data_IF_387394280183
#
_entry.id   IF_387394280183
#
_cell.length_a   1.000
_cell.length_b   1.000
_cell.length_c   1.000
_cell.angle_alpha   90.00
_cell.angle_beta   90.00
_cell.angle_gamma   90.00
#
_symmetry.space_group_name_H-M   'P 1'
#
loop_
_entity.id
_entity.type
_entity.pdbx_description
1 polymer ?
#
# COMPACT_ATOMS: atom_id res chain seq x y z
N UNK A 1 19.10 10.06 12.06
CA UNK A 1 18.54 8.96 12.59
C UNK A 1 17.58 7.98 11.58
N UNK A 2 18.21 7.23 11.67
CA UNK A 2 17.41 5.76 10.72
C UNK A 2 16.40 4.84 11.43
N UNK A 3 15.08 5.17 10.90
CA UNK A 3 13.76 4.48 11.63
C UNK A 3 12.84 3.55 11.17
N UNK A 4 12.73 2.51 11.02
CA UNK A 4 11.22 1.90 10.81
C UNK A 4 10.38 1.87 11.60
N UNK A 5 9.12 2.07 10.96
CA UNK A 5 7.93 2.18 12.13
C UNK A 5 6.48 2.41 11.72
N UNK A 6 5.42 1.95 12.05
CA UNK A 6 4.09 2.29 11.50
C UNK A 6 3.29 3.31 12.06
N UNK A 7 2.89 4.42 11.56
CA UNK A 7 1.90 5.38 12.23
C UNK A 7 0.61 5.40 11.72
N UNK A 8 -0.60 5.52 12.85
CA UNK A 8 -1.24 6.03 12.46
C UNK A 8 -1.89 7.14 11.79
N UNK A 9 -2.06 7.37 10.46
CA UNK A 9 -2.61 8.22 9.67
C UNK A 9 -4.09 8.65 9.66
N UNK A 10 -4.13 10.00 10.64
CA UNK A 10 -5.75 10.35 10.87
C UNK A 10 -6.68 10.90 9.47
N UNK A 11 -7.69 10.88 9.61
CA UNK A 11 -8.84 11.31 8.89
C UNK A 11 -8.51 13.32 8.35
N UNK A 12 -8.90 13.72 7.10
CA UNK A 12 -8.67 14.76 6.77
C UNK A 12 -7.67 15.22 6.59
N UNK A 13 -6.42 14.78 6.39
CA UNK A 13 -4.71 14.93 5.84
C UNK A 13 -4.52 14.10 5.17
N UNK A 14 -3.74 14.88 4.22
CA UNK A 14 -2.33 13.89 3.06
C UNK A 14 -1.82 13.12 3.82
N UNK A 15 -1.48 11.89 3.51
CA UNK A 15 -0.15 11.26 3.32
C UNK A 15 1.27 12.26 3.78
N UNK A 16 1.47 13.31 2.83
CA UNK A 16 2.44 14.22 2.61
C UNK A 16 2.49 15.10 3.78
N UNK A 17 1.38 15.68 4.24
CA UNK A 17 1.22 16.37 5.17
C UNK A 17 1.62 15.90 6.30
N UNK A 18 0.95 14.45 7.03
CA UNK A 18 1.11 13.79 7.73
C UNK A 18 2.60 13.55 7.90
N UNK A 19 3.07 12.96 7.08
CA UNK A 19 5.01 13.23 7.24
C UNK A 19 5.35 14.41 7.06
N UNK A 20 4.77 15.39 7.08
CA UNK A 20 5.38 16.25 7.62
C UNK A 20 5.59 17.13 9.12
N UNK A 21 4.26 16.45 9.25
CA UNK A 21 4.23 16.35 11.08
C UNK A 21 5.50 15.29 11.94
N UNK A 22 5.31 14.44 11.50
CA UNK A 22 6.02 13.62 11.91
C UNK A 22 7.44 13.60 11.51
N UNK A 23 7.90 14.33 10.61
CA UNK A 23 9.33 14.84 10.60
C UNK A 23 9.55 15.54 11.82
N UNK A 24 8.65 16.80 12.12
CA UNK A 24 8.99 17.94 12.93
C UNK A 24 8.93 17.16 14.27
N UNK A 25 7.90 16.23 14.70
CA UNK A 25 7.74 15.30 16.22
C UNK A 25 8.90 15.10 16.37
N UNK A 26 9.68 14.04 15.46
CA UNK A 26 11.46 13.51 15.64
C UNK A 26 12.04 14.08 14.93
N UNK A 27 12.27 15.65 14.53
CA UNK A 27 13.45 16.56 14.29
C UNK A 27 14.16 15.41 13.19
N UNK A 28 13.66 14.60 12.24
CA UNK A 28 14.16 14.63 11.10
C UNK A 28 14.32 15.12 9.62
N UNK A 29 15.33 15.55 8.96
CA UNK A 29 14.72 15.66 7.57
C UNK A 29 14.76 14.71 6.33
N UNK A 30 15.05 13.85 6.29
CA UNK A 30 14.79 12.60 5.43
C UNK A 30 13.96 11.73 5.72
N UNK A 31 12.80 11.70 5.55
CA UNK A 31 11.74 10.66 5.70
C UNK A 31 10.45 10.45 4.44
N UNK A 32 10.31 9.28 4.44
CA UNK A 32 9.49 8.61 3.59
C UNK A 32 8.42 7.81 4.34
N UNK A 33 7.29 7.71 3.49
CA UNK A 33 6.17 6.31 3.43
C UNK A 33 6.05 5.70 2.67
N UNK A 34 5.61 4.36 3.05
CA UNK A 34 5.10 3.56 1.49
C UNK A 34 3.39 3.48 1.67
N UNK A 35 3.11 3.11 0.27
CA UNK A 35 1.27 3.43 0.23
C UNK A 35 0.49 4.37 0.32
N UNK A 36 0.23 5.40 -0.33
CA UNK A 36 -0.43 6.75 0.03
C UNK A 36 -1.97 6.24 0.56
N UNK A 37 -2.47 6.61 1.40
CA UNK A 37 -3.53 7.25 2.44
C UNK A 37 -4.30 8.24 1.56
N UNK A 38 -5.54 8.03 1.07
CA UNK A 38 -6.50 9.02 0.91
C UNK A 38 -6.68 10.03 2.22
N UNK A 39 -6.80 11.70 1.59
CA UNK A 39 -7.12 12.24 3.05
C UNK A 39 -8.26 12.06 3.90
N UNK A 40 -9.48 11.32 3.12
CA UNK A 40 -10.62 10.87 4.25
C UNK A 40 -10.26 9.91 4.97
N UNK A 41 -9.53 8.59 4.41
CA UNK A 41 -8.95 7.43 5.17
C UNK A 41 -8.03 7.61 5.85
N UNK A 42 -7.93 6.41 6.70
CA UNK A 42 -7.11 6.66 8.01
C UNK A 42 -6.38 5.36 8.40
N UNK A 43 -5.53 5.23 9.29
CA UNK A 43 -4.89 4.00 9.68
C UNK A 43 -3.16 3.79 9.61
N UNK A 44 -2.96 2.29 9.12
CA UNK A 44 -1.46 2.24 9.27
C UNK A 44 -1.05 2.48 8.15
N UNK A 45 0.03 3.49 8.28
CA UNK A 45 1.16 4.21 7.57
C UNK A 45 2.58 3.71 7.78
N UNK A 46 3.16 3.00 6.65
CA UNK A 46 4.18 2.39 6.73
C UNK A 46 5.55 4.13 6.77
N UNK A 47 6.49 4.25 7.92
CA UNK A 47 7.08 5.39 8.17
C UNK A 47 8.99 4.66 7.97
N UNK A 48 9.49 5.52 7.38
CA UNK A 48 11.00 4.95 7.25
C UNK A 48 11.54 6.71 7.32
N UNK A 49 12.58 6.60 7.98
CA UNK A 49 13.55 7.65 8.14
C UNK A 49 14.79 7.54 7.56
N UNK A 50 15.30 8.75 7.31
CA UNK A 50 17.10 8.26 7.17
C UNK A 50 17.15 7.41 5.79
N UNK A 51 18.02 6.36 5.77
CA UNK A 51 18.49 5.23 5.01
C UNK A 51 17.45 4.72 4.70
N UNK A 52 16.74 4.41 5.98
CA UNK A 52 15.74 3.38 5.91
C UNK A 52 14.56 3.26 5.05
N UNK A 53 14.30 4.72 3.98
CA UNK A 53 13.19 4.49 3.10
C UNK A 53 13.77 4.33 1.88
N UNK A 54 14.74 3.34 1.74
CA UNK A 54 15.22 2.52 0.86
C UNK A 54 14.67 1.22 1.27
N UNK A 55 14.35 0.93 2.27
CA UNK A 55 13.61 -0.20 2.28
C UNK A 55 12.28 -0.65 1.56
N UNK A 56 11.40 0.28 1.06
CA UNK A 56 10.39 0.00 0.74
C UNK A 56 10.31 -0.64 -0.53
N UNK A 57 11.17 -1.16 -1.30
CA UNK A 57 11.33 -1.93 -2.25
C UNK A 57 11.14 -3.59 -2.04
N UNK A 58 11.99 -3.26 -0.41
CA UNK A 58 12.13 -4.84 -0.32
C UNK A 58 11.39 -5.30 0.61
N UNK A 59 10.07 -4.88 1.16
CA UNK A 59 9.35 -4.85 2.52
C UNK A 59 8.27 -5.73 1.78
N UNK A 60 7.67 -6.79 2.70
CA UNK A 60 6.84 -7.61 2.50
C UNK A 60 5.62 -6.67 2.62
N UNK A 61 4.74 -5.96 1.93
CA UNK A 61 3.42 -5.46 1.76
C UNK A 61 2.46 -6.15 1.49
N UNK A 62 2.25 -6.86 1.82
CA UNK A 62 0.44 -7.68 1.32
C UNK A 62 0.77 -8.95 2.06
N UNK A 63 -0.86 -9.12 2.41
CA UNK A 63 -1.92 -8.34 1.63
C UNK A 63 -2.06 -7.38 2.88
N UNK A 64 -2.89 -6.37 2.11
CA UNK A 64 -3.47 -4.75 2.69
C UNK A 64 -4.73 -5.20 3.25
N UNK A 65 -5.20 -4.60 4.23
CA UNK A 65 -6.17 -4.87 4.84
C UNK A 65 -7.17 -3.93 5.37
N UNK A 66 -8.19 -3.66 4.70
CA UNK A 66 -9.13 -2.56 4.65
C UNK A 66 -10.21 -2.55 5.46
N UNK A 67 -10.50 -1.66 6.39
CA UNK A 67 -12.02 -1.67 7.10
C UNK A 67 -12.79 -0.60 6.14
N UNK A 68 -13.70 -1.23 5.46
CA UNK A 68 -14.48 -0.21 4.54
C UNK A 68 -15.92 0.34 4.62
N UNK A 69 -16.34 1.50 5.02
CA UNK A 69 -17.85 1.96 5.32
C UNK A 69 -18.33 2.08 3.86
N UNK A 70 -19.04 1.38 3.63
CA UNK A 70 -19.85 2.00 1.98
C UNK A 70 -21.16 2.68 2.31
N UNK A 71 -21.38 3.52 1.78
CA UNK A 71 -22.62 4.18 2.06
C UNK A 71 -23.69 4.28 0.63
N UNK A 72 -24.76 3.76 0.85
CA UNK A 72 -25.67 3.30 0.14
C UNK A 72 -26.62 4.41 -0.53
N UNK A 73 -26.78 4.85 -1.85
CA UNK A 73 -27.46 6.28 -2.14
C UNK A 73 -26.67 7.17 -2.27
N UNK A 74 -25.84 7.08 -1.90
CA UNK A 74 -25.04 8.63 -2.09
C UNK A 74 -23.98 8.42 -2.94
N UNK A 75 -24.09 9.28 -4.25
CA UNK A 75 -23.52 9.38 -5.05
C UNK A 75 -22.02 10.59 -5.19
N UNK A 76 -20.86 10.56 -5.52
CA UNK A 76 -19.48 11.22 -5.07
C UNK A 76 -18.66 11.12 -6.37
N UNK A 77 -18.09 12.75 -6.84
CA UNK A 77 -17.30 12.45 -7.97
C UNK A 77 -16.23 11.85 -8.00
N UNK A 78 -15.83 11.79 -6.51
CA UNK A 78 -14.42 11.16 -6.08
C UNK A 78 -14.07 9.54 -5.64
N UNK A 79 -16.00 8.95 -5.36
CA UNK A 79 -16.24 8.00 -4.49
C UNK A 79 -15.90 8.21 -3.16
N UNK A 80 -15.99 8.56 -2.30
CA UNK A 80 -15.65 9.04 -1.50
C UNK A 80 -16.49 10.24 -0.07
N UNK A 81 -16.16 10.30 0.67
CA UNK A 81 -17.63 11.45 0.96
C UNK A 81 -16.82 12.86 1.21
N UNK A 82 -16.08 12.89 0.41
CA UNK A 82 -15.57 14.73 0.09
C UNK A 82 -16.19 15.46 -0.53
N UNK A 83 -16.60 14.84 -2.11
CA UNK A 83 -17.24 15.39 -2.96
C UNK A 83 -18.77 14.99 -2.96
N UNK A 84 -19.55 14.89 -2.04
CA UNK A 84 -20.97 13.79 -2.50
C UNK A 84 -21.86 15.14 -3.24
N UNK A 85 -22.21 14.58 -4.29
CA UNK A 85 -23.26 15.43 -5.13
C UNK A 85 -24.62 15.00 -4.85
N UNK A 86 -25.41 13.99 -4.49
CA UNK A 86 -26.64 13.73 -4.26
C UNK A 86 -27.03 12.35 -3.07
N UNK A 87 -27.95 12.71 -2.04
CA UNK A 87 -28.21 11.60 -1.35
C UNK A 87 -29.67 10.84 -1.61
N UNK A 88 -29.59 10.00 -2.40
CA UNK A 88 -31.24 8.74 -2.60
C UNK A 88 -31.82 8.70 -1.44
N UNK A 89 -32.54 8.35 -1.22
CA UNK A 89 -33.27 7.37 -0.07
C UNK A 89 -33.74 6.17 -0.96
N UNK A 90 -33.19 4.91 -0.36
CA UNK A 90 -33.01 3.88 -1.13
C UNK A 90 -34.13 2.81 -0.29
N UNK A 91 -34.42 1.81 -0.43
CA UNK A 91 -35.29 0.35 0.39
C UNK A 91 -34.02 -0.25 0.80
N UNK A 92 -34.38 -1.10 1.58
CA UNK A 92 -33.84 -1.91 2.55
C UNK A 92 -33.33 -2.98 1.68
N UNK A 93 -32.42 -3.43 1.47
CA UNK A 93 -31.43 -4.56 1.15
C UNK A 93 -31.67 -5.87 1.39
N UNK A 94 -31.94 -7.05 1.53
CA UNK A 94 -32.31 -8.31 1.92
C UNK A 94 -30.56 -8.75 2.07
N UNK A 95 -30.09 -9.07 3.17
CA UNK A 95 -28.76 -9.68 3.92
C UNK A 95 -28.01 -10.03 2.65
N UNK A 96 -28.86 -11.49 2.07
CA UNK A 96 -28.75 -12.43 1.45
C UNK A 96 -28.11 -11.88 0.02
N UNK A 97 -28.72 -10.62 -0.43
CA UNK A 97 -28.41 -10.39 -1.75
C UNK A 97 -26.73 -8.87 -1.39
N UNK A 98 -26.57 -9.07 -0.78
CA UNK A 98 -25.54 -8.04 0.17
C UNK A 98 -24.20 -9.02 0.25
N UNK A 99 -24.79 -10.02 0.72
CA UNK A 99 -23.85 -11.42 1.23
C UNK A 99 -23.56 -11.68 -0.06
N UNK A 100 -24.09 -12.43 -1.57
CA UNK A 100 -23.80 -12.51 -2.47
C UNK A 100 -23.06 -11.55 -3.55
N UNK A 101 -23.51 -10.19 -3.32
CA UNK A 101 -22.25 -9.57 -3.95
C UNK A 101 -20.90 -9.26 -3.33
N UNK A 102 -21.00 -9.68 -2.57
CA UNK A 102 -19.28 -9.31 -1.27
C UNK A 102 -18.95 -10.50 -2.01
N UNK A 103 -19.26 -12.01 -2.27
CA UNK A 103 -18.96 -13.00 -2.10
C UNK A 103 -18.44 -12.99 -3.72
N UNK A 104 -19.44 -12.65 -4.83
CA UNK A 104 -19.23 -12.34 -5.90
C UNK A 104 -17.92 -11.31 -6.63
N UNK A 105 -17.41 -10.72 -5.76
CA UNK A 105 -16.83 -9.58 -5.52
C UNK A 105 -15.13 -10.37 -5.01
N UNK A 106 -15.25 -11.66 -5.02
CA UNK A 106 -13.65 -11.97 -4.28
C UNK A 106 -13.51 -12.53 -5.87
N UNK A 107 -11.79 -12.82 -5.38
CA UNK A 107 -11.11 -13.18 -6.68
C UNK A 107 -10.48 -11.72 -7.19
N UNK A 108 -10.17 -12.18 -8.80
CA UNK A 108 -9.50 -11.67 -9.51
C UNK A 108 -10.63 -10.21 -10.34
N UNK A 109 -10.49 -9.12 -9.80
CA UNK A 109 -11.49 -8.01 -10.62
C UNK A 109 -10.36 -6.97 -11.14
N UNK A 110 -11.17 -6.73 -12.37
CA UNK A 110 -10.55 -5.29 -13.92
C UNK A 110 -11.67 -4.28 -13.34
N UNK A 111 -10.95 -3.35 -13.15
CA UNK A 111 -11.53 -1.99 -12.81
C UNK A 111 -10.51 -0.80 -13.39
N UNK A 112 -11.46 0.33 -13.62
CA UNK A 112 -10.71 1.45 -13.79
C UNK A 112 -10.27 2.32 -12.34
N UNK A 113 -9.00 2.32 -12.09
CA UNK A 113 -8.80 3.72 -11.03
C UNK A 113 -9.94 4.81 -11.02
N UNK A 114 -9.99 5.56 -9.61
CA UNK A 114 -10.29 6.76 -9.77
C UNK A 114 -9.54 7.91 -10.32
N UNK A 115 -10.62 8.98 -10.64
CA UNK A 115 -10.03 9.91 -11.57
C UNK A 115 -9.29 10.85 -10.47
N UNK A 116 -9.72 11.10 -9.40
CA UNK A 116 -8.90 11.13 -7.95
C UNK A 116 -7.90 10.40 -7.05
N UNK A 117 -6.74 9.89 -7.90
CA UNK A 117 -6.10 8.94 -7.64
C UNK A 117 -4.46 9.81 -7.70
N UNK A 118 -3.82 9.54 -7.10
CA UNK A 118 -1.91 9.74 -7.33
C UNK A 118 -1.26 8.90 -8.76
N UNK A 119 -1.94 8.41 -9.46
CA UNK A 119 -1.79 7.84 -10.82
C UNK A 119 -1.10 8.96 -12.21
N UNK A 120 0.10 8.66 -12.35
CA UNK A 120 0.47 9.91 -13.15
C UNK A 120 0.09 9.48 -14.69
N UNK A 121 -0.58 10.74 -15.93
CA UNK A 121 -0.98 10.41 -16.88
C UNK A 121 0.08 11.35 -17.62
N UNK A 122 0.68 11.00 -18.43
CA UNK A 122 1.83 11.98 -19.23
C UNK A 122 2.59 12.96 -18.26
N UNK A 123 3.06 12.12 -17.39
CA UNK A 123 3.64 13.38 -16.06
C UNK A 123 2.76 13.66 -14.96
N UNK A 124 1.64 14.36 -15.18
CA UNK A 124 0.94 14.74 -14.08
C UNK A 124 0.29 13.49 -13.71
N UNK A 125 -0.36 14.33 -12.23
CA UNK A 125 -1.03 13.38 -11.29
C UNK A 125 -2.72 13.60 -12.03
N UNK A 126 -3.25 12.07 -11.78
CA UNK A 126 -4.81 12.44 -11.92
C UNK A 126 -5.63 12.72 -11.21
N UNK A 127 -5.52 13.04 -9.82
CA UNK A 127 -6.06 13.97 -9.25
C UNK A 127 -5.99 15.35 -9.67
N UNK A 128 -5.28 15.78 -9.90
CA UNK A 128 -4.46 17.22 -10.20
C UNK A 128 -5.65 17.25 -12.00
N UNK A 129 -5.43 16.70 -12.61
CA UNK A 129 -6.20 16.84 -13.62
C UNK A 129 -7.86 16.92 -13.36
N UNK A 130 -8.08 15.95 -12.67
CA UNK A 130 -9.75 15.90 -12.40
C UNK A 130 -10.12 16.96 -11.56
N UNK A 131 -9.22 17.83 -10.84
CA UNK A 131 -9.56 19.16 -9.83
C UNK A 131 -9.75 20.06 -11.35
N UNK A 132 -8.99 20.14 -12.20
CA UNK A 132 -8.77 21.20 -12.77
C UNK A 132 -10.18 20.65 -14.49
N UNK A 133 -11.03 20.10 -14.21
CA UNK A 133 -11.91 19.21 -14.92
C UNK A 133 -11.66 19.18 -16.50
N UNK A 134 -10.18 18.92 -16.35
CA UNK A 134 -9.17 18.26 -17.35
C UNK A 134 -10.21 16.94 -18.12
N UNK A 135 -10.36 16.68 -19.48
CA UNK A 135 -10.91 14.94 -19.52
C UNK A 135 -9.42 14.32 -19.94
N UNK A 136 -9.79 13.22 -19.52
CA UNK A 136 -8.33 11.87 -19.68
C UNK A 136 -9.00 10.60 -19.80
N UNK A 137 -8.44 9.72 -20.24
CA UNK A 137 -8.75 8.28 -19.58
C UNK A 137 -7.96 7.61 -18.72
N UNK A 138 -8.41 6.39 -17.84
CA UNK A 138 -7.16 5.69 -17.08
C UNK A 138 -7.72 4.03 -17.44
N UNK A 139 -6.12 3.61 -17.73
CA UNK A 139 -6.09 2.32 -17.94
C UNK A 139 -6.49 1.44 -16.90
N UNK A 140 -7.33 0.51 -17.47
CA UNK A 140 -7.86 -0.86 -16.26
C UNK A 140 -6.88 -1.46 -16.01
N UNK A 141 -7.51 -1.86 -14.93
CA UNK A 141 -6.01 -2.42 -13.85
C UNK A 141 -6.94 -3.77 -13.19
N UNK A 142 -6.34 -4.25 -12.51
CA UNK A 142 -6.14 -5.55 -11.66
C UNK A 142 -6.25 -5.30 -10.46
N UNK A 143 -6.98 -6.25 -9.40
CA UNK A 143 -6.88 -6.21 -7.84
C UNK A 143 -7.54 -7.58 -7.36
N UNK A 144 -6.60 -8.19 -6.62
CA UNK A 144 -7.43 -9.42 -6.21
C UNK A 144 -7.84 -8.96 -4.86
N UNK A 145 -8.97 -10.00 -4.22
CA UNK A 145 -9.29 -9.56 -3.12
C UNK A 145 -9.43 -10.94 -2.78
N UNK A 146 -8.37 -11.40 -1.35
CA UNK A 146 -7.78 -12.61 -1.25
C UNK A 146 -9.09 -12.78 0.29
N UNK A 147 -10.15 -12.23 0.80
CA UNK A 147 -10.80 -11.93 1.45
C UNK A 147 -11.77 -10.79 1.58
N UNK A 148 -12.94 -11.15 1.67
CA UNK A 148 -14.27 -9.95 2.19
C UNK A 148 -14.92 -10.84 3.11
N UNK A 149 -15.56 -9.89 4.77
CA UNK A 149 -16.31 -10.30 5.13
C UNK A 149 -16.94 -9.08 6.23
N UNK A 150 -18.72 -9.36 5.88
CA UNK A 150 -19.66 -8.37 6.51
C UNK A 150 -18.98 -8.08 7.95
N UNK A 151 -18.60 -6.93 8.35
CA UNK A 151 -18.23 -6.57 9.67
C UNK A 151 -19.99 -5.95 10.32
N UNK A 152 -20.88 -5.33 9.31
CA UNK A 152 -21.87 -4.62 9.72
C UNK A 152 -22.63 -4.13 8.60
N UNK A 153 -24.04 -4.91 8.90
CA UNK A 153 -24.84 -3.91 7.83
C UNK A 153 -26.03 -3.06 8.78
N UNK A 154 -25.64 -1.86 9.25
CA UNK A 154 -27.16 -1.03 9.11
C UNK A 154 -27.49 0.10 8.27
N UNK A 155 -28.53 -0.29 7.67
CA UNK A 155 -28.89 0.48 6.50
C UNK A 155 -28.80 1.98 6.58
N UNK A 156 -27.98 2.85 5.92
CA UNK A 156 -27.61 2.59 4.24
C UNK A 156 -26.30 2.45 4.14
N UNK A 157 -25.94 2.10 5.64
CA UNK A 157 -24.30 1.70 5.84
C UNK A 157 -23.90 0.21 5.88
N UNK A 158 -22.82 -0.15 5.11
CA UNK A 158 -22.43 -1.51 5.02
C UNK A 158 -20.96 -1.70 5.11
N UNK A 159 -20.57 -2.08 6.54
CA UNK A 159 -18.76 -2.08 6.56
C UNK A 159 -18.16 -3.92 6.25
N UNK A 160 -17.35 -3.22 5.50
CA UNK A 160 -16.59 -4.80 5.79
C UNK A 160 -15.29 -4.61 5.45
N UNK A 161 -14.82 -5.84 5.83
CA UNK A 161 -13.04 -6.00 6.22
C UNK A 161 -12.72 -6.89 4.58
N UNK A 162 -11.21 -6.01 4.45
CA UNK A 162 -11.23 -6.76 2.58
C UNK A 162 -9.78 -7.33 2.89
N UNK A 163 -8.91 -7.72 2.89
CA UNK A 163 -7.96 -8.26 1.85
C UNK A 163 -7.44 -8.15 0.68
N UNK A 164 -6.68 -7.64 0.38
CA UNK A 164 -6.36 -7.36 -0.88
C UNK A 164 -5.14 -6.88 -1.08
N UNK A 165 -4.86 -7.76 -2.92
CA UNK A 165 -3.40 -7.37 -3.82
C UNK A 165 -2.61 -5.81 -3.47
N UNK A 166 -1.68 -5.57 -3.30
CA UNK A 166 -1.07 -4.19 -3.56
C UNK A 166 -1.48 -3.53 -4.94
N UNK A 167 -1.55 -2.10 -5.02
CA UNK A 167 -2.21 -1.25 -5.82
C UNK A 167 -3.52 -1.18 -6.10
N UNK A 168 -4.22 -2.06 -4.81
CA UNK A 168 -6.17 -1.93 -4.88
C UNK A 168 -6.56 -0.73 -4.63
N UNK A 169 -7.69 -0.58 -5.42
CA UNK A 169 -8.46 0.71 -4.92
C UNK A 169 -9.78 0.70 -4.57
N UNK A 170 -9.76 0.32 -3.06
CA UNK A 170 -11.07 0.47 -2.39
C UNK A 170 -12.57 0.99 -2.69
N UNK A 171 -12.20 2.20 -3.21
CA UNK A 171 -12.65 3.40 -3.94
C UNK A 171 -13.45 2.46 -5.31
N UNK A 172 -12.69 1.75 -6.06
CA UNK A 172 -13.21 1.46 -7.38
C UNK A 172 -13.96 -0.50 -6.80
N UNK A 173 -13.38 -0.58 -5.82
CA UNK A 173 -14.05 -1.72 -5.29
C UNK A 173 -15.54 -1.51 -5.10
N UNK A 174 -15.73 0.25 -4.10
CA UNK A 174 -17.25 0.23 -3.92
C UNK A 174 -18.06 0.51 -5.28
N UNK A 175 -17.53 1.25 -6.61
CA UNK A 175 -17.84 1.04 -7.72
C UNK A 175 -18.09 -0.06 -8.01
N UNK A 176 -17.56 -0.95 -8.27
CA UNK A 176 -17.85 -2.48 -8.82
C UNK A 176 -19.47 -2.66 -7.97
N UNK A 177 -19.29 -2.70 -6.81
CA UNK A 177 -20.33 -2.89 -5.76
C UNK A 177 -21.61 -2.12 -6.07
N UNK A 178 -21.66 -1.07 -6.56
CA UNK A 178 -22.69 -0.10 -6.95
C UNK A 178 -23.29 -0.74 -8.30
N UNK A 179 -22.20 -0.96 -9.39
CA UNK A 179 -22.98 -1.66 -10.62
C UNK A 179 -23.60 -3.03 -10.48
N UNK A 180 -23.16 -4.00 -9.32
CA UNK A 180 -24.31 -5.26 -8.63
C UNK A 180 -25.37 -4.93 -8.00
N UNK A 181 -24.89 -4.05 -7.04
CA UNK A 181 -26.76 -3.69 -6.82
C UNK A 181 -27.70 -2.88 -7.33
N UNK A 182 -26.95 -2.05 -8.81
CA UNK A 182 -27.68 -0.97 -9.16
C UNK A 182 -28.34 0.28 -8.50
N UNK A 183 -27.44 0.88 -7.61
CA UNK A 183 -27.45 2.40 -6.48
C UNK A 183 -26.22 2.47 -6.69
N UNK A 184 -26.72 3.72 -6.75
CA UNK A 184 -24.90 5.07 -6.45
C UNK A 184 -24.58 4.68 -5.23
N UNK A 185 -23.19 4.39 -4.94
CA UNK A 185 -22.62 4.03 -3.96
C UNK A 185 -21.20 5.01 -3.82
N UNK A 186 -20.92 5.67 -2.21
CA UNK A 186 -19.66 5.86 -2.42
C UNK A 186 -19.20 5.11 -0.74
N UNK A 187 -17.99 5.80 -0.66
CA UNK A 187 -16.98 5.36 0.80
C UNK A 187 -17.67 6.23 2.14
N UNK A 188 -17.86 6.09 2.72
CA UNK A 188 -18.39 7.08 4.07
C UNK A 188 -17.22 7.03 4.78
N UNK A 189 -16.40 5.42 5.05
CA UNK A 189 -15.41 5.75 6.22
C UNK A 189 -13.94 4.64 5.26
N UNK A 190 -13.05 5.08 5.02
CA UNK A 190 -12.12 3.97 4.67
C UNK A 190 -10.42 4.10 5.92
N UNK A 191 -10.58 2.76 6.70
CA UNK A 191 -9.47 2.50 7.48
C UNK A 191 -8.49 1.43 7.14
N UNK A 192 -6.90 1.55 6.73
CA UNK A 192 -6.19 0.48 6.86
C UNK A 192 -5.58 0.02 8.13
N UNK A 193 -5.94 -1.24 7.84
CA UNK A 193 -5.69 -2.01 9.23
C UNK A 193 -4.44 -2.29 9.31
N UNK A 194 -3.91 -2.75 8.05
CA UNK A 194 -2.42 -3.60 7.84
C UNK A 194 -2.38 -3.34 6.36
N UNK A 195 -0.99 -3.43 6.43
CA UNK A 195 -0.01 -3.79 4.95
C UNK A 195 1.13 -4.82 5.64
N UNK A 196 0.58 -5.98 4.90
CA UNK A 196 1.60 -7.32 4.63
C UNK A 196 1.74 -7.24 6.65
N UNK A 197 2.75 -7.60 7.29
CA UNK A 197 2.88 -7.23 8.89
C UNK A 197 2.52 -6.15 9.76
N UNK A 198 2.82 -5.25 8.61
CA UNK A 198 2.74 -3.70 9.53
C UNK A 198 1.41 -3.32 9.88
N UNK A 199 1.21 -3.32 11.27
CA UNK A 199 0.31 -2.69 11.77
C UNK A 199 0.68 -1.49 12.61
N UNK A 200 -0.62 -0.64 12.66
CA UNK A 200 0.33 0.34 14.29
C UNK A 200 -0.04 -0.22 15.44
N UNK A 201 1.21 -0.31 16.23
CA UNK A 201 1.83 -0.08 17.30
C UNK A 201 2.61 0.73 18.25
N UNK A 202 1.53 2.10 18.25
CA UNK A 202 2.01 3.26 19.38
C UNK A 202 3.62 3.41 18.78
N UNK A 203 3.41 3.38 17.29
CA UNK A 203 5.13 3.45 16.75
C UNK A 203 6.00 3.24 17.26
N UNK A 204 6.22 2.61 17.54
CA UNK A 204 7.52 1.43 17.85
C UNK A 204 8.33 1.22 16.58
N UNK A 205 9.41 1.32 16.62
CA UNK A 205 10.60 1.43 15.88
C UNK A 205 10.34 -0.50 15.59
N UNK A 206 10.55 -0.41 14.53
CA UNK A 206 10.98 -2.17 13.69
C UNK A 206 12.18 -2.20 13.33
N UNK A 207 12.92 -3.85 13.43
CA UNK A 207 13.61 -4.07 13.01
C UNK A 207 13.11 -4.20 11.48
N UNK A 208 13.77 -3.65 10.31
CA UNK A 208 13.55 -3.97 8.87
C UNK A 208 13.77 -5.09 8.28
N UNK A 209 14.95 -6.05 9.17
CA UNK A 209 15.19 -6.92 8.17
C UNK A 209 14.24 -8.14 8.55
N UNK A 210 13.60 -7.94 9.52
CA UNK A 210 12.30 -9.19 9.99
C UNK A 210 11.19 -8.93 8.72
N UNK A 211 11.27 -7.82 8.08
CA UNK A 211 10.26 -7.33 7.10
C UNK A 211 10.09 -7.59 5.50
N UNK A 212 11.58 -8.15 5.31
CA UNK A 212 11.86 -8.14 3.67
C UNK A 212 11.41 -9.38 3.06
N UNK A 213 11.09 -8.76 2.31
CA UNK A 213 10.92 -10.11 0.93
C UNK A 213 12.28 -10.56 0.43
N UNK A 214 13.11 -10.81 0.93
CA UNK A 214 14.35 -11.56 0.39
C UNK A 214 15.47 -12.51 0.66
N UNK A 215 15.19 -13.57 0.13
CA UNK A 215 16.02 -14.74 0.63
C UNK A 215 17.25 -14.28 0.71
N UNK A 216 18.02 -14.88 2.10
CA UNK A 216 19.27 -14.58 2.91
C UNK A 216 20.55 -15.40 1.50
N UNK A 217 21.50 -15.08 1.61
CA UNK A 217 22.13 -15.74 0.50
C UNK A 217 23.74 -15.49 1.60
N UNK A 218 24.90 -16.36 0.87
CA UNK A 218 26.16 -16.25 1.70
C UNK A 218 27.14 -15.77 0.24
N UNK A 219 28.14 -15.39 0.47
CA UNK A 219 29.46 -14.86 0.11
C UNK A 219 30.52 -15.80 0.39
N UNK A 220 31.15 -16.70 -0.10
CA UNK A 220 32.23 -17.74 0.37
C UNK A 220 33.27 -17.20 -0.58
N UNK A 221 33.53 -15.70 -0.62
CA UNK A 221 34.99 -15.45 -0.78
C UNK A 221 35.48 -14.83 0.15
N UNK A 222 36.00 -13.78 0.31
CA UNK A 222 36.27 -12.42 1.27
C UNK A 222 35.40 -11.99 1.49
N UNK A 223 34.77 -11.70 2.69
CA UNK A 223 34.06 -10.80 3.18
C UNK A 223 33.93 -9.22 3.16
N UNK A 224 35.49 -8.94 3.26
CA UNK A 224 36.25 -7.82 3.15
C UNK A 224 35.75 -7.20 1.53
N UNK A 225 36.19 -8.10 0.52
CA UNK A 225 35.37 -7.22 -0.75
C UNK A 225 34.01 -7.13 -0.66
N UNK A 226 32.93 -8.06 -0.17
CA UNK A 226 31.94 -6.98 -0.33
C UNK A 226 31.64 -5.76 0.52
N UNK A 227 31.83 -5.86 1.85
CA UNK A 227 32.23 -4.62 3.04
C UNK A 227 32.92 -3.68 2.04
N UNK A 228 34.02 -3.53 1.48
CA UNK A 228 34.39 -2.52 0.47
C UNK A 228 33.73 -2.23 -0.56
N UNK A 229 32.99 -3.01 -1.35
CA UNK A 229 32.04 -2.95 -2.27
C UNK A 229 32.29 -3.10 -3.70
N UNK A 230 33.82 -4.03 -3.42
CA UNK A 230 34.12 -4.99 -4.69
C UNK A 230 33.50 -5.60 -5.89
N UNK A 231 34.19 -5.68 -7.28
CA UNK A 231 33.18 -6.08 -7.80
C UNK A 231 33.22 -7.92 -7.52
N UNK A 232 32.09 -8.65 -7.13
CA UNK A 232 32.30 -9.92 -6.71
C UNK A 232 32.37 -10.99 -7.34
N UNK A 233 32.57 -11.98 -7.67
CA UNK A 233 33.08 -13.09 -8.65
C UNK A 233 31.07 -13.66 -8.25
N UNK A 234 30.24 -14.04 -9.45
CA UNK A 234 29.31 -14.72 -8.94
C UNK A 234 29.33 -16.36 -8.43
N UNK A 235 30.20 -17.05 -8.75
CA UNK A 235 30.45 -18.07 -8.52
C UNK A 235 30.89 -18.59 -6.96
N UNK A 236 31.29 -17.34 -6.33
CA UNK A 236 31.77 -17.49 -4.98
C UNK A 236 30.36 -17.41 -3.78
N UNK A 237 28.76 -17.38 -4.77
CA UNK A 237 27.86 -17.44 -3.73
C UNK A 237 27.52 -18.90 -3.94
N UNK A 238 26.59 -18.90 -2.27
CA UNK A 238 26.16 -20.45 -2.08
C UNK A 238 24.84 -20.92 -3.13
N UNK A 239 23.98 -19.43 -3.29
CA UNK A 239 22.64 -19.38 -4.48
C UNK A 239 23.28 -18.50 -5.49
N UNK A 240 23.17 -19.40 -6.49
CA UNK A 240 23.19 -18.92 -7.83
C UNK A 240 22.24 -18.51 -8.89
N UNK A 241 21.23 -18.90 -8.02
CA UNK A 241 20.04 -18.55 -9.30
C UNK A 241 19.22 -17.08 -9.40
N UNK A 242 19.45 -16.68 -10.51
CA UNK A 242 19.04 -15.01 -10.61
C UNK A 242 18.04 -14.73 -9.38
N UNK A 243 18.03 -13.47 -8.79
CA UNK A 243 16.96 -12.90 -7.50
C UNK A 243 17.42 -11.76 -7.03
N UNK A 244 16.94 -11.29 -5.65
CA UNK A 244 17.55 -10.03 -4.81
C UNK A 244 18.02 -10.82 -3.54
N UNK A 245 18.94 -10.50 -3.28
CA UNK A 245 19.56 -11.32 -2.21
C UNK A 245 20.18 -10.68 -0.66
N UNK A 246 19.47 -11.04 0.40
CA UNK A 246 20.59 -10.12 1.64
C UNK A 246 21.64 -11.23 2.08
N UNK A 247 23.06 -10.61 2.31
CA UNK A 247 23.96 -10.86 2.08
C UNK A 247 24.00 -10.11 3.90
N UNK A 248 24.55 -11.28 5.06
CA UNK A 248 24.39 -11.11 6.67
C UNK A 248 25.91 -11.08 6.40
N UNK A 249 26.51 -10.10 7.25
CA UNK A 249 28.33 -9.63 7.30
C UNK A 249 28.87 -9.30 8.96
N UNK A 250 27.56 -9.87 9.62
CA UNK A 250 27.68 -9.51 10.78
C UNK A 250 26.88 -8.15 11.34
N UNK A 251 28.17 -7.69 10.79
CA UNK A 251 28.25 -5.46 11.78
C UNK A 251 27.27 -4.93 10.57
N UNK A 252 27.49 -5.68 9.34
CA UNK A 252 26.25 -4.94 8.19
C UNK A 252 25.67 -5.87 7.35
N UNK A 253 24.99 -5.37 6.87
CA UNK A 253 24.14 -6.11 5.83
C UNK A 253 24.33 -5.49 4.26
N UNK A 254 24.20 -6.23 3.19
CA UNK A 254 24.13 -5.61 1.89
C UNK A 254 23.17 -6.64 1.20
N UNK A 255 22.20 -5.99 0.24
CA UNK A 255 21.62 -6.32 -0.43
C UNK A 255 21.94 -6.06 -2.33
N UNK A 256 22.11 -7.47 -2.68
CA UNK A 256 22.27 -7.59 -3.74
C UNK A 256 21.81 -8.29 -4.87
N UNK A 257 21.96 -8.56 -6.42
CA UNK A 257 21.03 -8.62 -7.18
C UNK A 257 21.91 -9.37 -8.11
N UNK A 258 21.29 -10.78 -8.28
CA UNK A 258 22.07 -11.75 -9.25
C UNK A 258 21.65 -11.97 -10.53
N UNK A 259 22.08 -11.83 -11.82
CA UNK A 259 21.52 -11.75 -12.86
C UNK A 259 22.08 -11.86 -13.92
N UNK A 260 22.18 -12.78 -14.95
CA UNK A 260 22.38 -13.31 -16.02
C UNK A 260 24.19 -13.46 -15.42
N UNK A 261 24.40 -14.18 -14.34
CA UNK A 261 25.91 -14.68 -14.17
C UNK A 261 26.90 -13.44 -13.21
N UNK A 262 25.70 -12.60 -13.22
CA UNK A 262 26.33 -11.26 -12.32
C UNK A 262 25.73 -10.62 -11.20
N UNK A 263 26.98 -10.07 -10.30
CA UNK A 263 26.31 -9.34 -9.42
C UNK A 263 26.53 -7.96 -9.15
N UNK A 264 25.71 -7.28 -8.87
CA UNK A 264 25.29 -5.76 -8.63
C UNK A 264 24.81 -5.44 -7.40
N UNK A 265 25.49 -4.88 -6.17
CA UNK A 265 24.85 -4.34 -5.36
C UNK A 265 23.64 -3.36 -5.55
N UNK A 266 22.72 -3.63 -4.81
CA UNK A 266 21.67 -2.55 -4.69
C UNK A 266 21.61 -1.83 -3.62
N UNK A 267 22.23 -2.54 -2.58
CA UNK A 267 22.67 -1.29 -1.32
C UNK A 267 23.66 -2.14 -0.82
N UNK A 268 24.58 -1.39 -0.25
CA UNK A 268 25.88 -1.75 0.33
C UNK A 268 26.24 -1.22 1.94
N UNK A 269 26.45 -1.80 2.97
CA UNK A 269 27.65 -1.33 4.35
C UNK A 269 25.69 -0.85 5.11
N UNK A 270 24.40 -1.71 4.91
CA UNK A 270 23.66 -1.45 5.95
C UNK A 270 23.92 -1.31 7.13
N UNK A 271 23.80 -0.93 7.99
CA UNK A 271 24.44 -0.56 9.38
C UNK A 271 22.69 -0.69 10.04
N UNK A 272 22.52 -1.40 11.20
CA UNK A 272 21.06 -1.02 12.04
C UNK A 272 21.20 -0.28 13.07
#
# INVERSE_FOLDING_TARGET
MNALFVANKPIGISSNFFLSKLKRKYGVKKAGFSGILDPFASGSLIIAFGDYTKFFRFLDKEPKVYKATLWLGAKSKSLDNENIQSIKNISLFDKSTIENIVKNLQGELTYTPPKFSAKKINGKRAYEMARNDEEFELKECKMNIYESKIINYSHPFLTILLSVSEGAYIRSYAELFSKKLGCDITLSALNRVSEGKFKYENEEFLNPFEYLNLKENFYLGDLNDVILGKKLNFKNFKFLDDGEYLLNLGEFYSIVQIENNQVKYLWNRIKI
#
